data_IF_276845089946
#
_entry.id   IF_276845089946
#
_cell.length_a   1.000
_cell.length_b   1.000
_cell.length_c   1.000
_cell.angle_alpha   90.00
_cell.angle_beta   90.00
_cell.angle_gamma   90.00
#
_symmetry.space_group_name_H-M   'P 1'
#
loop_
_entity.id
_entity.type
_entity.pdbx_description
1 polymer ?
#
# COMPACT_ATOMS: atom_id res chain seq x y z
N UNK A 1 24.78 17.10 -10.04
CA UNK A 1 23.41 17.77 -9.26
C UNK A 1 23.40 19.08 -10.04
N UNK A 2 22.50 19.74 -10.07
CA UNK A 2 21.76 21.48 -10.36
C UNK A 2 21.95 21.90 -8.80
N UNK A 3 22.92 22.99 -8.38
CA UNK A 3 22.88 23.61 -7.28
C UNK A 3 21.50 24.12 -7.33
N UNK A 4 20.85 23.55 -6.16
CA UNK A 4 19.81 24.25 -5.39
C UNK A 4 19.46 26.17 -5.58
N UNK A 5 18.81 26.78 -5.89
CA UNK A 5 18.71 28.41 -5.98
C UNK A 5 18.83 28.52 -4.45
N UNK A 6 20.01 29.12 -3.80
CA UNK A 6 19.95 29.71 -2.56
C UNK A 6 18.81 30.61 -2.40
N UNK A 7 17.58 30.69 -1.92
CA UNK A 7 16.18 31.56 -1.93
C UNK A 7 16.97 31.92 -0.62
N UNK A 8 16.86 33.27 -0.90
CA UNK A 8 17.51 34.57 0.36
C UNK A 8 16.01 34.76 1.50
N UNK A 9 15.83 34.36 2.62
CA UNK A 9 14.73 34.01 3.71
C UNK A 9 14.36 35.41 3.46
N UNK A 10 15.38 36.29 4.09
CA UNK A 10 15.11 37.56 4.61
C UNK A 10 15.82 38.52 3.56
N UNK A 11 15.03 38.60 2.70
CA UNK A 11 15.20 40.02 1.51
C UNK A 11 14.59 41.58 1.91
N UNK A 12 14.30 41.00 3.47
CA UNK A 12 13.44 42.11 3.95
C UNK A 12 13.38 42.28 5.49
N UNK A 13 14.95 42.28 6.15
CA UNK A 13 14.89 42.18 7.81
C UNK A 13 14.88 43.36 8.71
N UNK A 14 14.36 42.99 9.56
CA UNK A 14 13.96 44.28 10.84
C UNK A 14 14.81 45.39 10.19
N UNK A 15 15.44 45.43 10.18
CA UNK A 15 16.77 46.38 10.25
C UNK A 15 16.04 47.40 9.21
N UNK A 16 16.15 46.52 7.40
CA UNK A 16 16.09 47.25 6.62
C UNK A 16 14.72 48.09 6.22
N UNK A 17 13.58 47.13 7.02
CA UNK A 17 12.40 47.85 6.94
C UNK A 17 11.99 49.03 7.73
N UNK A 18 12.73 49.08 9.31
CA UNK A 18 13.37 50.32 10.58
C UNK A 18 13.60 51.63 9.25
N UNK A 19 14.59 51.44 9.21
CA UNK A 19 15.63 52.32 8.30
C UNK A 19 14.45 52.97 7.22
N UNK A 20 13.71 51.87 6.29
CA UNK A 20 12.57 52.35 5.34
C UNK A 20 11.46 53.10 5.54
N UNK A 21 11.25 52.84 6.76
CA UNK A 21 10.52 53.75 7.71
C UNK A 21 10.77 54.87 7.98
N UNK A 22 11.60 54.64 8.40
CA UNK A 22 12.35 56.46 9.18
C UNK A 22 12.79 57.57 8.37
N UNK A 23 13.44 56.32 7.06
CA UNK A 23 13.61 57.48 6.01
C UNK A 23 11.86 57.90 5.16
N UNK A 24 11.17 57.32 4.73
CA UNK A 24 9.97 57.34 4.67
C UNK A 24 9.29 58.55 5.88
N UNK A 25 9.10 58.68 7.11
CA UNK A 25 9.00 59.83 8.01
C UNK A 25 9.38 60.98 7.73
N UNK A 26 10.97 60.74 7.83
CA UNK A 26 11.78 61.85 7.56
C UNK A 26 11.59 63.08 6.20
N UNK A 27 10.52 61.79 5.02
CA UNK A 27 10.90 62.46 3.50
C UNK A 27 9.69 63.17 3.56
N UNK A 28 8.46 62.88 4.19
CA UNK A 28 7.10 62.73 3.73
C UNK A 28 6.79 64.00 5.04
N UNK A 29 6.78 63.47 6.53
CA UNK A 29 6.21 64.06 7.74
C UNK A 29 7.48 65.17 8.60
N UNK A 30 7.85 65.83 7.96
CA UNK A 30 9.37 66.49 8.22
C UNK A 30 9.29 67.53 9.54
N UNK A 31 7.65 68.03 9.11
CA UNK A 31 7.62 68.84 10.44
C UNK A 31 6.56 68.20 11.62
N UNK A 32 6.25 67.06 11.70
CA UNK A 32 5.18 66.86 12.52
C UNK A 32 5.76 65.40 13.13
N UNK A 33 7.30 64.53 12.91
CA UNK A 33 7.76 63.91 13.79
C UNK A 33 9.51 64.19 13.58
N UNK A 34 10.49 64.07 14.28
CA UNK A 34 11.36 64.60 14.57
C UNK A 34 12.37 64.11 15.58
N UNK A 35 11.49 63.42 16.16
CA UNK A 35 12.32 62.78 17.42
C UNK A 35 12.56 60.96 16.75
N UNK A 36 13.95 61.02 16.53
CA UNK A 36 14.17 59.30 16.37
C UNK A 36 15.52 59.07 16.65
N UNK A 37 15.37 58.89 18.03
CA UNK A 37 16.13 58.74 19.33
C UNK A 37 15.23 57.04 19.88
N UNK A 38 15.90 56.12 20.17
CA UNK A 38 15.95 54.96 19.89
C UNK A 38 14.54 54.53 21.97
N UNK A 39 15.02 55.57 22.22
CA UNK A 39 14.01 55.54 23.21
C UNK A 39 12.45 56.62 23.27
N UNK A 40 11.97 56.60 21.78
CA UNK A 40 10.92 57.90 21.93
C UNK A 40 9.78 56.59 21.33
N UNK A 41 8.88 57.03 21.43
CA UNK A 41 7.28 56.64 21.39
C UNK A 41 7.27 55.93 20.15
N UNK A 42 7.66 57.04 19.05
CA UNK A 42 7.75 56.86 17.56
C UNK A 42 8.67 55.86 17.11
N UNK A 43 9.73 55.60 17.72
CA UNK A 43 10.51 54.77 17.74
C UNK A 43 10.06 53.39 18.26
N UNK A 44 9.36 53.23 18.82
CA UNK A 44 8.91 51.76 19.72
C UNK A 44 7.63 51.35 18.68
N UNK A 45 6.50 52.42 17.85
CA UNK A 45 5.83 52.07 16.59
C UNK A 45 6.67 51.30 15.61
N UNK A 46 7.64 52.27 15.15
CA UNK A 46 8.50 51.77 13.65
C UNK A 46 9.09 50.09 14.28
N UNK A 47 9.13 50.45 15.80
CA UNK A 47 9.69 48.95 16.09
C UNK A 47 9.24 47.74 15.82
N UNK A 48 7.71 47.79 16.13
CA UNK A 48 6.59 47.41 16.19
C UNK A 48 6.18 47.21 14.51
N UNK A 49 5.92 47.90 14.03
CA UNK A 49 5.37 47.99 12.62
C UNK A 49 6.67 46.76 11.53
N UNK A 50 8.07 47.22 12.10
CA UNK A 50 9.18 46.80 11.58
C UNK A 50 9.20 45.22 11.90
N UNK A 51 8.67 44.44 12.91
CA UNK A 51 8.91 43.30 13.31
C UNK A 51 7.70 42.68 12.65
N UNK A 52 6.26 43.39 12.63
CA UNK A 52 5.23 42.49 12.03
C UNK A 52 5.51 42.72 10.63
N UNK A 53 5.91 43.69 10.04
CA UNK A 53 6.91 43.39 8.38
C UNK A 53 7.90 42.12 8.46
N UNK A 54 8.90 41.93 9.05
CA UNK A 54 9.39 40.79 9.26
C UNK A 54 9.21 39.59 9.09
N UNK A 55 8.45 39.57 10.29
CA UNK A 55 7.40 38.31 10.58
C UNK A 55 6.59 37.70 8.70
N UNK A 56 5.87 39.08 8.29
CA UNK A 56 4.99 38.91 7.24
C UNK A 56 6.14 38.23 5.97
N UNK A 57 6.76 39.22 5.74
CA UNK A 57 8.17 38.84 5.15
C UNK A 57 8.68 37.04 5.22
N UNK A 58 9.13 36.35 6.50
CA UNK A 58 9.04 35.75 6.40
C UNK A 58 8.21 34.31 6.38
N UNK A 59 6.95 34.45 6.44
CA UNK A 59 6.05 33.81 6.15
C UNK A 59 5.47 33.82 4.89
N UNK A 60 5.80 34.91 3.97
CA UNK A 60 5.79 34.89 2.64
C UNK A 60 6.29 34.15 2.09
N UNK A 61 7.84 34.25 2.19
CA UNK A 61 8.97 33.39 1.84
C UNK A 61 8.94 31.89 2.14
N UNK A 62 8.26 31.28 3.52
CA UNK A 62 8.01 29.96 3.99
C UNK A 62 6.89 29.72 2.84
N UNK A 63 6.00 30.45 2.95
CA UNK A 63 4.65 29.99 2.26
C UNK A 63 5.65 29.61 0.38
N UNK A 64 6.16 30.62 0.26
CA UNK A 64 6.92 30.11 -1.31
C UNK A 64 7.74 28.93 -1.53
N UNK A 65 8.30 28.91 -0.01
CA UNK A 65 9.47 27.80 0.00
C UNK A 65 8.68 25.92 -0.11
N UNK A 66 7.38 25.79 0.68
CA UNK A 66 6.35 25.32 0.56
C UNK A 66 5.89 24.88 -0.65
N UNK A 67 5.68 25.48 -1.52
CA UNK A 67 5.18 25.46 -2.88
C UNK A 67 5.86 24.48 -4.06
N UNK A 68 7.01 24.43 -3.59
CA UNK A 68 7.41 23.48 -4.24
C UNK A 68 8.63 22.22 -3.92
N UNK A 69 8.20 21.51 -4.90
CA UNK A 69 9.00 19.94 -4.40
C UNK A 69 10.25 20.25 -3.81
N UNK A 70 11.54 21.23 -4.24
CA UNK A 70 12.58 20.94 -3.97
C UNK A 70 13.00 21.90 -2.69
N UNK A 71 11.83 22.48 -2.25
CA UNK A 71 12.20 23.15 -1.11
C UNK A 71 11.26 23.36 -0.12
N UNK A 72 10.22 22.32 -0.31
CA UNK A 72 8.99 22.02 0.73
C UNK A 72 9.79 21.14 2.32
N UNK A 73 9.83 21.73 3.11
CA UNK A 73 10.18 21.40 4.57
C UNK A 73 9.03 20.75 5.01
N UNK A 74 7.79 20.89 5.16
CA UNK A 74 6.72 20.39 5.49
C UNK A 74 6.86 18.86 4.80
N UNK A 75 6.71 17.65 5.31
CA UNK A 75 6.61 16.30 4.75
C UNK A 75 5.32 16.54 4.47
N UNK A 76 4.17 16.56 5.08
CA UNK A 76 2.61 16.76 4.62
C UNK A 76 2.51 17.36 2.69
N UNK A 77 3.22 18.60 2.71
CA UNK A 77 3.28 19.45 1.67
C UNK A 77 3.98 18.74 0.53
N UNK A 78 5.33 18.11 0.94
CA UNK A 78 5.95 17.23 0.11
C UNK A 78 5.27 16.21 -0.54
N UNK A 79 4.09 15.53 0.35
CA UNK A 79 3.53 14.19 -0.26
C UNK A 79 2.83 14.52 -1.01
N UNK A 80 1.67 15.62 -0.65
CA UNK A 80 0.83 16.40 -2.10
C UNK A 80 1.62 16.94 -3.09
N UNK A 81 2.66 17.57 -3.27
CA UNK A 81 3.42 17.83 -4.36
C UNK A 81 4.00 16.74 -4.70
N UNK A 82 4.41 15.44 -4.50
CA UNK A 82 4.81 14.01 -5.06
C UNK A 82 3.67 13.75 -5.59
N UNK A 83 2.33 13.57 -4.93
CA UNK A 83 0.77 12.93 -5.70
C UNK A 83 0.90 13.71 -7.14
N UNK A 84 1.06 15.10 -6.94
CA UNK A 84 0.26 15.58 -8.25
C UNK A 84 1.37 15.41 -9.27
N UNK A 85 2.72 14.78 -9.05
CA UNK A 85 4.13 14.48 -10.00
C UNK A 85 3.80 13.42 -10.47
N UNK A 86 2.73 12.20 -9.45
CA UNK A 86 2.35 10.93 -9.99
C UNK A 86 2.90 9.94 -8.88
N UNK A 87 3.30 10.31 -7.92
CA UNK A 87 4.22 9.59 -7.22
C UNK A 87 3.50 9.41 -6.01
N UNK A 88 2.93 7.92 -5.62
CA UNK A 88 2.16 7.64 -4.51
C UNK A 88 3.28 7.41 -3.58
N UNK A 89 2.50 8.49 -2.30
CA UNK A 89 3.39 7.73 -0.96
C UNK A 89 2.85 6.89 -0.92
N UNK A 90 2.87 5.55 -0.43
CA UNK A 90 2.45 4.24 0.61
C UNK A 90 3.08 4.68 1.92
N UNK A 91 2.18 4.48 2.91
CA UNK A 91 2.63 4.40 4.66
C UNK A 91 4.14 2.87 4.72
N UNK A 92 3.41 2.48 5.85
CA UNK A 92 3.93 1.10 6.21
C UNK A 92 4.17 0.07 5.45
N UNK A 93 4.83 -0.23 4.66
CA UNK A 93 4.69 -1.43 4.09
C UNK A 93 4.84 -2.89 4.90
N UNK A 94 3.65 -3.99 4.60
CA UNK A 94 3.83 -5.25 4.90
C UNK A 94 5.18 -5.89 4.59
N UNK A 95 5.51 -6.92 5.84
CA UNK A 95 6.44 -7.63 5.43
C UNK A 95 5.94 -9.22 4.61
N UNK A 96 6.82 -9.44 3.75
CA UNK A 96 6.33 -10.94 3.13
C UNK A 96 7.32 -11.70 3.88
N UNK A 97 7.06 -13.03 3.90
CA UNK A 97 7.46 -14.03 3.59
C UNK A 97 7.30 -15.60 3.94
N UNK A 98 8.25 -16.57 3.91
CA UNK A 98 7.91 -18.36 3.46
C UNK A 98 7.94 -19.06 4.45
N UNK A 99 6.32 -18.96 5.14
CA UNK A 99 6.52 -20.19 6.24
C UNK A 99 6.29 -21.74 6.08
N UNK A 100 7.10 -22.36 6.71
CA UNK A 100 6.79 -23.96 6.42
C UNK A 100 5.52 -24.47 7.35
N UNK A 101 4.73 -25.12 7.00
CA UNK A 101 3.32 -25.71 8.08
C UNK A 101 3.93 -27.34 7.82
N UNK A 102 3.66 -28.03 9.19
CA UNK A 102 3.39 -29.17 9.23
C UNK A 102 2.13 -29.41 9.72
N UNK A 103 1.75 -30.61 9.23
CA UNK A 103 0.35 -31.34 9.57
C UNK A 103 0.23 -32.63 9.78
N UNK A 104 0.10 -33.79 10.94
CA UNK A 104 -0.29 -34.73 11.07
C UNK A 104 -1.35 -35.51 10.90
N UNK A 105 -1.52 -36.13 9.71
CA UNK A 105 -2.72 -36.65 9.44
C UNK A 105 -2.68 -38.84 9.60
N UNK A 106 -3.57 -39.33 10.32
CA UNK A 106 -3.62 -40.64 10.42
C UNK A 106 -3.63 -41.67 9.00
N UNK A 107 -2.74 -42.52 9.29
CA UNK A 107 -2.63 -43.52 7.95
C UNK A 107 -3.86 -44.08 7.21
N UNK A 108 -4.13 -44.32 6.35
CA UNK A 108 -5.44 -45.10 5.66
C UNK A 108 -5.69 -46.69 6.20
N UNK A 109 -6.61 -47.42 6.06
CA UNK A 109 -7.03 -48.52 6.64
C UNK A 109 -6.48 -49.43 5.92
N UNK A 110 -5.02 -49.24 4.66
CA UNK A 110 -4.33 -50.19 4.24
C UNK A 110 -2.45 -49.61 5.16
N UNK A 111 -2.46 -48.31 5.78
CA UNK A 111 -1.37 -48.45 6.12
C UNK A 111 -0.30 -47.61 4.86
N UNK A 112 -0.27 -47.44 3.51
CA UNK A 112 -0.19 -47.22 2.46
C UNK A 112 0.06 -45.87 2.00
N UNK A 113 0.03 -44.52 2.96
CA UNK A 113 -0.25 -43.40 2.91
C UNK A 113 -1.17 -42.38 3.86
N UNK A 114 -0.96 -41.26 4.01
CA UNK A 114 -2.10 -40.61 4.31
C UNK A 114 -4.07 -40.98 4.10
N UNK A 115 -4.34 -40.58 5.26
CA UNK A 115 -5.91 -40.84 5.05
C UNK A 115 -6.35 -39.71 4.23
N UNK A 116 -6.83 -39.47 3.30
CA UNK A 116 -7.04 -38.49 2.05
C UNK A 116 -8.51 -37.42 2.98
N UNK A 117 -9.22 -38.45 3.67
CA UNK A 117 -10.46 -37.96 4.03
C UNK A 117 -10.06 -36.84 5.09
N UNK A 118 -8.94 -36.98 6.07
CA UNK A 118 -8.54 -36.31 7.18
C UNK A 118 -7.63 -34.97 6.98
N UNK A 119 -7.22 -34.89 5.62
CA UNK A 119 -5.89 -34.39 4.75
C UNK A 119 -6.51 -32.77 5.07
N UNK A 120 -6.43 -31.97 5.95
CA UNK A 120 -6.90 -30.56 6.40
C UNK A 120 -6.48 -29.90 4.79
N UNK A 121 -7.16 -28.66 4.78
CA UNK A 121 -7.16 -27.33 3.55
C UNK A 121 -7.10 -26.21 4.80
N UNK A 122 -5.82 -25.77 4.75
CA UNK A 122 -5.80 -24.40 6.16
C UNK A 122 -6.33 -23.19 5.38
N UNK A 123 -6.91 -22.02 4.68
CA UNK A 123 -7.74 -21.03 4.73
C UNK A 123 -6.72 -20.01 5.18
N UNK A 124 -6.49 -18.90 3.67
CA UNK A 124 -6.33 -18.03 3.52
C UNK A 124 -6.57 -16.66 4.89
N UNK A 125 -5.60 -15.97 5.49
CA UNK A 125 -5.76 -15.36 6.44
C UNK A 125 -5.89 -16.05 7.56
N UNK A 126 -5.30 -17.04 8.04
CA UNK A 126 -4.71 -17.97 9.33
C UNK A 126 -3.92 -17.51 9.90
N UNK A 127 -4.26 -17.27 11.39
CA UNK A 127 -3.16 -16.04 12.00
C UNK A 127 -1.75 -16.71 12.21
N UNK A 128 -1.05 -16.45 12.71
CA UNK A 128 0.70 -17.14 12.76
C UNK A 128 1.14 -15.89 13.65
N UNK A 129 1.56 -16.44 15.26
CA UNK A 129 2.60 -15.78 16.04
C UNK A 129 4.00 -15.97 15.81
N UNK A 130 4.72 -15.10 15.75
CA UNK A 130 6.59 -15.01 16.23
C UNK A 130 6.26 -14.98 17.61
N UNK A 131 7.66 -15.38 17.80
CA UNK A 131 8.64 -15.55 19.06
C UNK A 131 7.94 -14.06 19.72
N UNK A 132 8.58 -13.02 19.36
CA UNK A 132 8.99 -11.69 19.63
C UNK A 132 7.07 -11.11 19.65
N UNK A 133 5.69 -11.53 19.56
CA UNK A 133 4.75 -11.08 19.44
C UNK A 133 4.11 -10.66 18.45
N UNK A 134 4.58 -10.08 16.92
CA UNK A 134 4.20 -10.17 15.63
C UNK A 134 3.50 -11.25 15.27
N UNK A 135 2.39 -10.86 14.66
CA UNK A 135 1.37 -11.30 13.57
C UNK A 135 1.54 -11.56 12.69
N UNK A 136 1.62 -12.61 11.96
CA UNK A 136 1.72 -12.95 10.14
C UNK A 136 -0.28 -13.54 9.91
N UNK A 137 0.15 -13.89 8.95
CA UNK A 137 -1.51 -14.42 8.07
C UNK A 137 -0.71 -15.38 6.96
N UNK A 138 -1.57 -16.27 6.76
CA UNK A 138 -1.39 -16.60 5.28
C UNK A 138 -1.94 -16.15 4.08
N UNK A 139 -1.71 -15.67 2.98
CA UNK A 139 -1.47 -14.90 1.75
C UNK A 139 -2.67 -15.56 0.81
N UNK A 140 -2.67 -17.46 0.33
CA UNK A 140 -3.38 -18.05 0.11
C UNK A 140 -3.92 -19.42 0.98
N UNK A 141 -4.89 -20.25 0.46
CA UNK A 141 -5.19 -21.37 1.36
C UNK A 141 -4.42 -22.57 0.80
N UNK A 142 -4.01 -23.44 1.44
CA UNK A 142 -2.82 -24.52 1.89
C UNK A 142 -3.30 -25.57 1.62
N UNK A 143 -3.51 -26.24 0.65
CA UNK A 143 -3.90 -27.84 0.44
C UNK A 143 -3.04 -28.72 0.93
N UNK A 144 -2.53 -29.39 1.82
CA UNK A 144 -1.87 -30.65 2.24
C UNK A 144 -2.05 -31.89 1.17
N UNK A 145 -3.37 -31.83 -0.08
CA UNK A 145 -3.61 -32.76 -0.60
C UNK A 145 -2.95 -32.39 -1.93
N UNK A 146 -2.23 -31.96 -1.78
CA UNK A 146 -1.18 -31.59 -3.51
C UNK A 146 -0.22 -32.22 -4.05
N UNK A 147 -0.03 -32.93 -4.77
CA UNK A 147 1.02 -33.44 -5.36
C UNK A 147 2.72 -33.03 -4.90
N UNK A 148 2.84 -31.73 -4.64
CA UNK A 148 3.80 -30.75 -4.09
C UNK A 148 4.15 -31.19 -3.01
N UNK A 149 3.27 -31.74 -2.10
CA UNK A 149 3.60 -32.27 -0.66
C UNK A 149 4.60 -32.82 -0.48
N UNK A 150 5.56 -32.83 0.74
CA UNK A 150 6.20 -33.54 1.36
C UNK A 150 5.13 -34.80 2.40
N UNK A 151 5.58 -35.90 1.95
CA UNK A 151 5.07 -37.12 2.71
C UNK A 151 5.78 -37.74 3.56
N UNK A 152 5.80 -37.51 5.14
CA UNK A 152 6.63 -38.42 5.55
C UNK A 152 5.70 -39.78 6.72
N UNK A 153 6.54 -40.62 6.83
CA UNK A 153 5.68 -41.65 8.42
C UNK A 153 5.97 -40.71 9.40
N UNK A 154 5.66 -41.01 10.08
CA UNK A 154 5.41 -40.22 11.35
C UNK A 154 5.52 -41.01 12.74
N UNK A 155 4.63 -41.62 12.53
CA UNK A 155 4.33 -42.72 13.66
C UNK A 155 4.91 -44.09 13.17
N UNK A 156 4.99 -45.41 14.05
CA UNK A 156 4.97 -46.97 13.70
C UNK A 156 4.26 -47.40 15.18
N UNK A 157 3.57 -48.54 14.53
CA UNK A 157 3.03 -49.42 15.16
C UNK A 157 4.17 -50.51 15.61
N UNK A 158 4.40 -50.70 17.07
CA UNK A 158 5.53 -51.60 17.60
C UNK A 158 5.26 -52.47 17.44
N UNK A 159 3.98 -53.04 17.54
CA UNK A 159 3.37 -54.70 16.84
C UNK A 159 3.73 -54.97 15.50
N UNK A 160 3.00 -54.06 14.51
CA UNK A 160 3.05 -54.53 13.20
C UNK A 160 4.11 -53.79 12.16
N UNK A 161 4.59 -53.22 13.08
CA UNK A 161 5.72 -52.12 12.27
C UNK A 161 4.93 -51.22 10.87
N UNK A 162 3.75 -51.01 11.01
CA UNK A 162 3.27 -50.17 9.79
C UNK A 162 2.98 -48.81 10.57
N UNK A 163 2.72 -47.50 9.90
CA UNK A 163 3.05 -46.47 9.43
C UNK A 163 0.85 -46.10 10.31
N UNK A 164 1.41 -45.46 11.39
CA UNK A 164 0.02 -45.25 12.07
C UNK A 164 -0.21 -43.69 11.53
N UNK A 165 0.89 -43.08 11.56
CA UNK A 165 0.65 -41.05 11.25
C UNK A 165 1.44 -40.90 10.34
N UNK A 166 1.20 -40.26 9.35
CA UNK A 166 1.79 -39.36 7.99
C UNK A 166 2.04 -38.09 8.83
N UNK A 167 3.74 -37.35 8.64
CA UNK A 167 3.34 -35.97 8.77
C UNK A 167 3.56 -35.23 7.24
N UNK A 168 2.74 -34.38 6.83
CA UNK A 168 2.55 -34.16 5.50
C UNK A 168 3.49 -32.49 5.67
N UNK A 169 4.50 -31.93 4.92
CA UNK A 169 5.33 -30.41 4.89
C UNK A 169 4.69 -30.01 3.35
N UNK A 170 4.35 -28.51 3.55
CA UNK A 170 4.45 -27.46 2.76
C UNK A 170 4.86 -26.09 3.40
N UNK A 171 4.75 -25.31 2.17
CA UNK A 171 5.52 -24.10 2.01
C UNK A 171 4.27 -22.87 1.71
N UNK A 172 3.87 -22.07 2.22
CA UNK A 172 2.68 -20.74 1.92
C UNK A 172 3.70 -19.62 2.08
N UNK A 173 2.98 -18.45 1.30
CA UNK A 173 3.42 -17.27 1.61
C UNK A 173 2.76 -16.74 2.92
N UNK A 174 3.37 -16.10 3.60
CA UNK A 174 2.91 -15.12 4.91
C UNK A 174 3.30 -13.63 4.41
N UNK A 175 2.46 -13.31 5.29
CA UNK A 175 2.49 -11.78 5.39
C UNK A 175 1.97 -11.56 6.79
N UNK A 176 2.94 -10.01 6.99
CA UNK A 176 2.29 -9.57 8.70
C UNK A 176 1.37 -8.64 8.47
N UNK A 177 1.09 -8.36 9.83
CA UNK A 177 -0.51 -7.53 9.85
C UNK A 177 -1.66 -8.50 10.23
N UNK A 178 -2.82 -8.07 11.09
CA UNK A 178 -3.49 -7.96 11.50
C UNK A 178 -4.42 -7.55 10.78
N UNK A 179 -5.86 -8.45 11.00
CA UNK A 179 -7.17 -7.62 10.42
C UNK A 179 -7.70 -6.96 11.11
N UNK A 180 -8.22 -5.62 10.71
CA UNK A 180 -9.04 -4.66 11.79
C UNK A 180 -10.18 -4.06 11.16
N UNK A 181 -11.55 -4.66 11.78
CA UNK A 181 -12.66 -4.01 11.28
C UNK A 181 -12.54 -2.16 12.22
N UNK A 182 -13.19 -1.83 11.18
CA UNK A 182 -14.04 -0.22 11.94
C UNK A 182 -15.32 0.19 10.90
N UNK A 183 -15.82 0.52 11.99
CA UNK A 183 -17.15 1.08 11.67
C UNK A 183 -17.50 2.81 11.10
N UNK A 184 -17.97 2.78 10.44
CA UNK A 184 -17.80 4.50 10.36
C UNK A 184 -19.07 5.08 9.67
N UNK A 185 -20.40 5.66 10.36
CA UNK A 185 -21.51 6.41 10.32
C UNK A 185 -21.33 7.62 9.07
N UNK A 186 -22.26 7.49 8.04
CA UNK A 186 -22.31 8.82 7.23
C UNK A 186 -23.36 9.11 7.51
N UNK A 187 -23.34 10.01 7.94
CA UNK A 187 -25.04 10.64 7.96
C UNK A 187 -25.03 11.82 7.50
N UNK A 188 -24.11 12.67 6.97
CA UNK A 188 -24.29 13.72 5.94
C UNK A 188 -24.03 13.39 4.45
N UNK A 189 -24.58 14.05 3.66
CA UNK A 189 -24.00 13.87 1.88
C UNK A 189 -22.91 14.97 1.99
N UNK A 190 -22.02 14.67 1.92
CA UNK A 190 -20.92 15.82 1.34
C UNK A 190 -19.85 15.44 0.00
N UNK A 191 -19.74 16.27 -1.01
CA UNK A 191 -19.15 16.15 -1.90
C UNK A 191 -17.24 15.78 -1.43
N UNK A 192 -16.74 14.91 -1.95
CA UNK A 192 -15.58 14.56 -1.84
C UNK A 192 -15.27 14.47 -0.23
N UNK A 193 -16.47 13.57 0.02
CA UNK A 193 -16.51 13.07 1.61
C UNK A 193 -14.97 12.14 1.76
N UNK A 194 -13.92 12.93 2.49
CA UNK A 194 -13.17 12.52 3.18
C UNK A 194 -13.24 11.43 4.68
N UNK A 195 -13.12 10.71 4.97
CA UNK A 195 -12.97 9.22 5.95
C UNK A 195 -11.96 8.95 7.10
N UNK A 196 -11.82 9.26 7.98
CA UNK A 196 -10.95 8.98 8.65
C UNK A 196 -10.53 7.50 9.09
N UNK A 197 -9.74 6.22 9.16
CA UNK A 197 -10.26 5.31 9.39
C UNK A 197 -9.55 4.87 10.49
N UNK A 198 -7.80 5.40 10.48
CA UNK A 198 -7.06 5.05 11.52
C UNK A 198 -5.87 5.56 11.56
N UNK A 199 -5.10 5.23 11.81
CA UNK A 199 -3.83 5.89 12.11
C UNK A 199 -3.00 5.06 10.76
N UNK A 200 -1.54 6.02 11.20
CA UNK A 200 -0.52 5.33 9.81
C UNK A 200 -0.07 4.06 9.94
N UNK A 201 -0.19 3.51 11.25
CA UNK A 201 0.33 1.81 11.17
C UNK A 201 -0.83 1.11 10.10
N UNK A 202 -1.65 1.36 9.22
CA UNK A 202 -1.91 0.53 8.10
C UNK A 202 -1.42 0.76 6.95
N UNK A 203 -1.14 -0.66 6.53
CA UNK A 203 -0.54 -1.18 5.42
C UNK A 203 -1.72 -0.99 4.07
N UNK A 204 -2.66 -1.17 4.34
CA UNK A 204 -3.56 -1.68 2.85
C UNK A 204 -4.99 -1.39 3.48
N UNK A 205 -5.81 -1.42 2.98
CA UNK A 205 -7.73 -1.55 2.56
C UNK A 205 -8.07 -2.43 2.22
N UNK A 206 -8.18 -3.53 2.82
CA UNK A 206 -8.83 -5.00 2.44
C UNK A 206 -10.22 -4.51 1.34
N UNK A 207 -11.02 -4.10 2.45
CA UNK A 207 -12.81 -4.46 1.92
C UNK A 207 -13.52 -3.23 2.59
N UNK A 208 -14.33 -2.04 1.70
CA UNK A 208 -15.08 -1.31 2.10
C UNK A 208 -16.48 -2.00 1.92
N UNK A 209 -17.65 -2.61 2.69
CA UNK A 209 -18.70 -2.10 2.31
C UNK A 209 -19.82 -1.20 3.17
N UNK A 210 -20.67 -0.84 2.32
CA UNK A 210 -21.49 -0.43 3.30
C UNK A 210 -23.17 -0.46 3.68
N UNK A 211 -24.09 -0.34 4.37
CA UNK A 211 -24.69 -1.29 5.17
C UNK A 211 -26.19 -1.81 3.80
N UNK A 212 -25.96 -1.63 3.38
CA UNK A 212 -26.83 -2.06 1.82
C UNK A 212 -25.56 -3.48 0.95
N UNK A 213 -25.02 -3.41 1.35
CA UNK A 213 -24.03 -4.48 0.90
C UNK A 213 -23.46 -4.23 -0.31
N UNK A 214 -23.49 -3.05 -0.40
CA UNK A 214 -22.39 -2.28 -1.99
C UNK A 214 -20.90 -2.52 -1.74
N UNK A 215 -19.94 -2.84 -2.25
CA UNK A 215 -18.58 -2.56 -2.45
C UNK A 215 -18.30 -1.54 -2.93
N UNK A 216 -17.14 -0.83 -1.74
CA UNK A 216 -16.29 0.06 -2.77
C UNK A 216 -14.99 -0.08 -3.38
N UNK A 217 -14.32 0.07 -4.12
CA UNK A 217 -13.41 -0.32 -4.66
C UNK A 217 -11.84 0.65 -4.66
N UNK A 218 -11.08 0.20 -4.65
CA UNK A 218 -9.70 1.42 -4.31
C UNK A 218 -8.94 1.68 -5.91
N UNK A 219 -8.80 2.85 -6.06
CA UNK A 219 -8.58 3.18 -7.37
C UNK A 219 -7.17 4.25 -7.15
N UNK A 220 -6.36 4.19 -7.94
CA UNK A 220 -4.96 5.06 -7.70
C UNK A 220 -6.22 7.24 -8.07
N UNK A 221 -6.63 7.13 -8.67
CA UNK A 221 -7.24 8.53 -9.44
C UNK A 221 -8.63 8.23 -9.00
N UNK A 222 -9.66 9.17 -8.76
CA UNK A 222 -11.01 9.14 -8.13
C UNK A 222 -11.57 9.41 -10.02
N UNK A 223 -10.76 9.79 -10.79
CA UNK A 223 -11.41 9.46 -12.40
C UNK A 223 -11.11 7.89 -12.96
N UNK A 224 -10.42 7.19 -12.73
CA UNK A 224 -10.01 5.58 -12.83
C UNK A 224 -11.65 5.32 -13.18
N UNK A 225 -12.22 4.59 -13.42
CA UNK A 225 -13.78 4.05 -13.88
C UNK A 225 -13.32 2.70 -13.85
N UNK A 226 -12.27 1.75 -14.00
CA UNK A 226 -11.82 0.45 -14.60
C UNK A 226 -11.29 0.00 -13.57
N UNK A 227 -11.28 -1.30 -12.92
CA UNK A 227 -10.70 -1.76 -11.76
C UNK A 227 -10.47 -3.55 -12.24
N UNK A 228 -9.38 -4.05 -12.27
CA UNK A 228 -9.03 -5.22 -12.26
C UNK A 228 -8.92 -5.85 -11.95
N UNK A 229 -10.18 -7.26 -11.62
CA UNK A 229 -10.06 -8.22 -11.01
C UNK A 229 -9.76 -9.39 -11.31
N UNK A 230 -8.96 -9.76 -10.31
CA UNK A 230 -8.36 -11.18 -10.19
C UNK A 230 -9.71 -12.36 -10.28
N UNK A 231 -9.32 -12.85 -11.25
CA UNK A 231 -10.54 -14.46 -11.26
C UNK A 231 -9.71 -15.52 -11.33
N UNK A 232 -9.96 -16.44 -10.92
CA UNK A 232 -9.64 -17.66 -11.01
C UNK A 232 -9.41 -18.34 -11.99
N UNK A 233 -8.40 -18.85 -13.10
CA UNK A 233 -8.38 -19.14 -14.58
C UNK A 233 -8.89 -21.02 -14.43
N UNK A 234 -10.09 -21.23 -14.52
CA UNK A 234 -10.73 -22.66 -14.80
C UNK A 234 -10.12 -23.59 -15.77
N UNK A 235 -9.23 -23.05 -16.28
CA UNK A 235 -8.31 -23.43 -17.36
C UNK A 235 -6.73 -23.59 -17.15
N UNK A 236 -6.44 -23.27 -16.13
CA UNK A 236 -5.27 -23.83 -16.19
C UNK A 236 -4.36 -24.41 -16.27
N UNK A 237 -4.50 -25.86 -16.47
CA UNK A 237 -4.14 -27.08 -17.08
C UNK A 237 -3.61 -26.45 -18.73
N UNK A 238 -4.41 -25.84 -19.55
CA UNK A 238 -4.47 -25.45 -20.72
C UNK A 238 -3.26 -24.43 -20.79
N UNK A 239 -3.42 -23.41 -20.10
CA UNK A 239 -2.91 -21.74 -20.33
C UNK A 239 -1.47 -21.13 -19.05
N UNK A 240 -1.44 -22.81 -18.66
CA UNK A 240 -0.40 -22.50 -17.27
C UNK A 240 -0.53 -20.79 -16.67
N UNK A 241 -1.27 -20.73 -16.66
CA UNK A 241 -1.73 -19.05 -15.95
C UNK A 241 -2.97 -19.19 -14.71
N UNK A 242 -2.60 -19.16 -13.34
CA UNK A 242 -3.37 -19.59 -12.31
C UNK A 242 -4.65 -18.30 -12.22
N UNK A 243 -4.38 -17.05 -12.61
CA UNK A 243 -5.23 -16.25 -12.79
C UNK A 243 -5.96 -15.20 -14.17
N UNK A 244 -6.65 -14.75 -14.37
CA UNK A 244 -7.24 -14.25 -15.38
C UNK A 244 -7.15 -12.82 -14.47
N UNK A 245 -7.20 -11.75 -14.96
CA UNK A 245 -7.24 -10.21 -14.57
C UNK A 245 -8.80 -10.01 -15.33
N UNK A 246 -9.92 -9.33 -15.13
CA UNK A 246 -10.86 -9.23 -15.77
C UNK A 246 -11.18 -7.23 -15.58
N UNK A 247 -11.34 -6.59 -16.13
CA UNK A 247 -11.71 -5.20 -16.14
C UNK A 247 -13.27 -5.20 -15.73
N UNK A 248 -13.37 -4.62 -14.73
CA UNK A 248 -14.74 -4.28 -13.63
C UNK A 248 -14.89 -2.97 -13.71
N UNK A 249 -16.10 -2.56 -14.21
CA UNK A 249 -16.22 -0.84 -14.07
C UNK A 249 -16.97 -0.58 -12.47
N UNK A 250 -16.03 0.31 -11.78
CA UNK A 250 -16.07 0.65 -9.99
C UNK A 250 -16.60 1.97 -10.08
N UNK A 251 -18.39 1.94 -10.29
CA UNK A 251 -19.30 3.14 -10.17
C UNK A 251 -18.85 3.88 -8.88
N UNK A 252 -18.59 2.33 -7.28
CA UNK A 252 -17.97 3.03 -6.30
C UNK A 252 -16.92 2.77 -6.07
N UNK A 253 -16.11 3.71 -5.53
CA UNK A 253 -14.66 4.13 -5.64
C UNK A 253 -14.51 4.99 -4.72
N UNK A 254 -13.18 4.41 -4.16
CA UNK A 254 -12.56 5.48 -2.94
C UNK A 254 -10.76 5.42 -3.36
N UNK A 255 -9.90 6.77 -3.08
CA UNK A 255 -8.65 6.72 -3.20
C UNK A 255 -7.94 6.99 -1.71
N UNK A 256 -7.50 5.86 -1.25
CA UNK A 256 -6.56 5.64 0.12
C UNK A 256 -5.88 6.95 0.14
N UNK A 257 -5.98 8.10 1.30
CA UNK A 257 -4.84 9.04 1.77
C UNK A 257 -3.86 9.00 2.50
N UNK A 258 -3.31 9.26 3.23
CA UNK A 258 -2.45 9.26 4.03
C UNK A 258 -1.47 10.82 4.23
N UNK A 259 -1.87 10.86 5.85
CA UNK A 259 -1.37 12.09 6.10
C UNK A 259 -0.35 11.99 7.24
N UNK A 260 -0.08 12.92 8.39
CA UNK A 260 0.35 13.01 9.27
C UNK A 260 -0.51 12.32 10.53
N UNK A 261 -2.05 12.54 10.60
CA UNK A 261 -3.13 12.55 11.29
C UNK A 261 -3.52 11.11 11.39
N UNK A 262 -3.25 10.62 9.99
CA UNK A 262 -3.93 8.97 9.78
C UNK A 262 -3.88 8.52 8.63
N UNK A 263 -4.44 7.46 8.32
CA UNK A 263 -5.11 7.28 7.08
C UNK A 263 -6.16 7.34 6.70
N UNK A 264 -6.54 8.29 5.55
CA UNK A 264 -8.35 8.17 5.23
C UNK A 264 -8.85 7.71 4.16
N UNK A 265 -10.28 7.94 3.81
CA UNK A 265 -10.32 7.26 2.65
C UNK A 265 -11.23 8.46 1.79
N UNK A 266 -10.82 8.77 0.71
CA UNK A 266 -11.17 10.16 -0.23
C UNK A 266 -12.34 9.62 -1.13
N UNK A 267 -13.86 9.90 -1.37
CA UNK A 267 -14.87 9.32 -1.81
C UNK A 267 -15.31 10.54 -2.77
N UNK A 268 -16.00 10.40 -4.40
CA UNK A 268 -16.20 10.93 -5.18
C UNK A 268 -17.62 11.90 -4.54
N UNK A 269 -18.16 12.83 -5.59
CA UNK A 269 -19.50 13.45 -5.14
C UNK A 269 -20.64 13.01 -5.97
N UNK A 270 -20.77 11.96 -6.81
CA UNK A 270 -21.71 11.34 -7.38
C UNK A 270 -23.32 10.80 -6.45
N UNK A 271 -24.04 10.11 -7.09
CA UNK A 271 -25.31 9.99 -6.70
C UNK A 271 -25.57 9.04 -7.31
N UNK A 272 -26.55 7.90 -6.68
CA UNK A 272 -27.51 6.82 -7.85
C UNK A 272 -28.50 7.51 -8.34
N UNK A 273 -29.02 8.53 -7.66
CA UNK A 273 -30.15 8.99 -8.68
C UNK A 273 -29.83 9.78 -10.04
N UNK A 274 -28.81 9.85 -10.14
CA UNK A 274 -27.91 11.18 -11.11
C UNK A 274 -27.22 9.42 -12.36
N UNK A 275 -27.06 8.45 -11.81
CA UNK A 275 -26.67 7.86 -12.83
C UNK A 275 -28.03 6.66 -13.44
N UNK A 276 -28.98 6.90 -13.13
CA UNK A 276 -30.08 6.50 -13.68
C UNK A 276 -30.76 7.33 -14.09
N UNK A 277 -30.77 8.47 -14.52
CA UNK A 277 -30.90 9.59 -15.45
C UNK A 277 -30.27 9.16 -16.86
N UNK A 278 -29.04 9.02 -16.55
CA UNK A 278 -28.19 8.75 -18.04
C UNK A 278 -28.00 7.11 -18.65
N UNK A 279 -29.34 6.66 -18.09
CA UNK A 279 -29.12 5.14 -18.77
C UNK A 279 -29.29 5.11 -20.38
N UNK A 280 -28.57 5.53 -20.93
CA UNK A 280 -28.17 5.36 -22.44
C UNK A 280 -26.80 4.84 -22.01
N UNK A 281 -26.59 3.88 -22.24
CA UNK A 281 -25.11 2.88 -22.32
C UNK A 281 -24.42 3.36 -23.49
N UNK A 282 -22.65 4.15 -23.27
CA UNK A 282 -21.99 4.77 -23.96
C UNK A 282 -21.87 3.85 -25.54
N UNK A 283 -22.04 3.91 -26.54
CA UNK A 283 -21.74 3.07 -27.59
C UNK A 283 -20.47 2.35 -27.60
N UNK A 284 -19.61 3.37 -27.03
CA UNK A 284 -18.17 3.12 -27.33
C UNK A 284 -18.03 2.12 -26.17
N UNK A 285 -18.24 2.19 -25.09
CA UNK A 285 -18.38 1.37 -23.82
C UNK A 285 -18.81 -0.55 -24.46
N UNK A 286 -20.19 -0.32 -25.19
CA UNK A 286 -20.31 -1.62 -25.81
C UNK A 286 -19.39 -2.11 -26.93
N UNK A 287 -19.07 -1.36 -28.00
CA UNK A 287 -18.07 -1.63 -28.96
C UNK A 287 -16.68 -2.72 -28.32
N UNK A 288 -15.97 -1.63 -27.72
CA UNK A 288 -15.00 -1.77 -26.47
C UNK A 288 -15.14 -3.41 -26.09
N UNK A 289 -16.13 -3.73 -25.51
CA UNK A 289 -16.39 -5.11 -24.76
C UNK A 289 -16.19 -6.21 -25.83
N UNK A 290 -16.69 -5.98 -26.82
CA UNK A 290 -16.95 -7.02 -27.90
C UNK A 290 -16.06 -6.87 -29.18
N UNK A 291 -14.89 -5.50 -29.22
CA UNK A 291 -13.88 -6.35 -29.67
C UNK A 291 -12.54 -6.66 -28.93
N UNK A 292 -12.31 -7.37 -27.69
CA UNK A 292 -11.30 -7.70 -26.72
C UNK A 292 -10.56 -6.63 -26.93
N UNK A 293 -10.57 -5.33 -27.34
CA UNK A 293 -9.05 -4.66 -27.28
C UNK A 293 -9.24 -3.68 -25.69
N UNK A 294 -8.63 -3.69 -25.38
CA UNK A 294 -8.01 -2.60 -24.16
C UNK A 294 -8.14 -1.63 -24.45
N UNK A 295 -8.88 -0.37 -25.51
CA UNK A 295 -8.57 0.83 -25.70
C UNK A 295 -9.09 1.99 -24.39
N UNK A 296 -9.38 1.45 -22.99
CA UNK A 296 -9.73 2.10 -22.26
C UNK A 296 -9.08 3.06 -21.51
N UNK A 297 -7.46 2.95 -22.03
CA UNK A 297 -6.50 3.69 -20.97
C UNK A 297 -6.48 4.91 -22.72
N UNK A 298 -7.07 4.80 -23.40
CA UNK A 298 -6.89 6.03 -25.00
C UNK A 298 -8.09 6.33 -25.08
N UNK A 299 -9.15 6.56 -24.66
CA UNK A 299 -10.27 8.00 -23.93
C UNK A 299 -9.84 9.04 -23.56
N UNK A 300 -9.56 9.90 -24.40
CA UNK A 300 -8.91 11.31 -24.07
C UNK A 300 -9.98 12.03 -22.98
N UNK A 301 -9.60 12.19 -21.78
CA UNK A 301 -9.98 13.17 -20.82
C UNK A 301 -10.85 14.30 -21.82
N UNK A 302 -12.60 13.57 -21.55
CA UNK A 302 -13.34 14.77 -21.73
C UNK A 302 -13.46 15.33 -21.08
N UNK A 303 -13.94 17.05 -20.57
CA UNK A 303 -14.05 17.58 -19.09
C UNK A 303 -15.75 17.66 -19.36
N UNK A 304 -16.18 17.95 -20.85
CA UNK A 304 -17.76 17.68 -21.03
C UNK A 304 -18.34 16.26 -20.47
N UNK A 305 -17.41 15.10 -20.36
CA UNK A 305 -18.05 13.71 -19.79
C UNK A 305 -17.83 13.27 -18.29
N UNK A 306 -17.17 15.07 -18.05
CA UNK A 306 -17.12 14.22 -15.99
C UNK A 306 -18.49 15.62 -15.62
N UNK A 307 -19.06 15.94 -16.16
CA UNK A 307 -20.17 16.84 -16.06
C UNK A 307 -21.80 15.87 -15.82
N UNK A 308 -21.46 15.06 -16.79
CA UNK A 308 -22.61 13.67 -16.98
C UNK A 308 -22.78 12.46 -16.81
N UNK A 309 -21.34 12.30 -16.32
CA UNK A 309 -21.00 10.46 -15.75
C UNK A 309 -20.98 10.74 -13.96
N UNK A 310 -20.36 9.69 -12.82
CA UNK A 310 -20.86 9.37 -11.92
C UNK A 310 -19.99 10.27 -11.38
N UNK A 311 -19.04 11.66 -11.60
CA UNK A 311 -18.56 12.59 -10.97
C UNK A 311 -17.86 12.20 -10.03
N UNK A 312 -16.74 11.31 -10.25
CA UNK A 312 -15.63 10.33 -9.60
C UNK A 312 -15.94 9.50 -8.54
N UNK A 313 -16.96 8.96 -9.23
CA UNK A 313 -17.31 7.61 -8.27
C UNK A 313 -18.80 8.36 -7.28
N UNK A 314 -19.64 7.47 -7.05
CA UNK A 314 -21.09 7.44 -6.03
C UNK A 314 -19.79 7.71 -4.51
N UNK A 315 -20.43 8.66 -4.04
CA UNK A 315 -20.33 8.71 -2.72
C UNK A 315 -21.14 8.22 -1.61
N UNK A 316 -20.52 7.33 -0.68
CA UNK A 316 -21.91 6.93 0.43
C UNK A 316 -22.68 8.02 1.29
N UNK A 317 -23.88 7.66 1.20
CA UNK A 317 -24.41 8.76 1.57
C UNK A 317 -25.82 8.26 3.03
N UNK A 318 -26.04 8.55 4.02
CA UNK A 318 -27.37 8.14 5.05
C UNK A 318 -26.75 6.30 5.11
N UNK A 319 -25.39 5.72 4.99
CA UNK A 319 -25.37 4.48 5.54
C UNK A 319 -23.77 4.58 6.56
N UNK A 320 -23.80 3.20 6.91
CA UNK A 320 -22.71 2.87 7.65
C UNK A 320 -21.48 2.28 6.77
N UNK A 321 -20.10 2.53 6.77
CA UNK A 321 -19.37 1.74 5.96
C UNK A 321 -18.52 0.97 6.83
N UNK A 322 -18.37 -0.74 6.25
CA UNK A 322 -17.65 -1.40 7.24
C UNK A 322 -16.12 -1.24 6.60
N UNK A 323 -15.33 -1.00 7.13
CA UNK A 323 -14.05 -0.76 6.68
C UNK A 323 -13.18 -1.81 7.23
N UNK A 324 -12.38 -3.19 6.37
CA UNK A 324 -11.54 -4.10 6.53
C UNK A 324 -10.71 -3.72 6.34
N UNK A 325 -9.35 -3.59 7.01
CA UNK A 325 -7.64 -3.34 7.19
C UNK A 325 -6.73 -3.99 7.56
N UNK A 326 -5.88 -3.81 7.02
CA UNK A 326 -4.62 -3.97 7.40
C UNK A 326 -3.57 -3.59 8.08
N UNK A 327 -3.51 -4.20 9.26
CA UNK A 327 -2.14 -3.06 10.05
C UNK A 327 -1.55 -4.19 10.91
N UNK A 328 0.02 -3.18 11.05
CA UNK A 328 0.58 -3.92 11.74
C UNK A 328 0.45 -3.64 13.09
N UNK A 329 0.75 -4.93 14.26
CA UNK A 329 0.79 -5.17 15.64
C UNK A 329 1.93 -4.98 16.15
N UNK A 330 3.28 -4.68 15.10
CA UNK A 330 4.62 -4.66 15.63
C UNK A 330 5.52 -3.71 14.99
N UNK A 331 6.30 -2.86 15.56
CA UNK A 331 6.90 -2.14 15.20
C UNK A 331 8.48 -2.99 15.04
N UNK A 332 8.49 -4.20 15.21
CA UNK A 332 9.32 -4.70 14.76
C UNK A 332 8.62 -6.09 13.92
N UNK A 333 9.32 -6.39 12.38
CA UNK A 333 8.41 -7.69 11.66
C UNK A 333 9.39 -8.43 11.73
N UNK A 334 10.82 -8.41 12.15
CA UNK A 334 11.59 -9.29 11.80
C UNK A 334 11.54 -10.45 12.23
N UNK A 335 11.71 -11.81 11.44
CA UNK A 335 11.75 -12.83 12.25
C UNK A 335 12.82 -13.71 12.00
N UNK A 336 13.29 -14.06 12.77
CA UNK A 336 14.79 -15.14 12.91
C UNK A 336 14.27 -16.17 12.45
N UNK A 337 15.14 -17.25 11.95
CA UNK A 337 15.14 -18.93 11.58
C UNK A 337 14.45 -19.45 13.00
N UNK A 338 13.30 -20.39 12.51
CA UNK A 338 12.54 -20.80 13.64
C UNK A 338 11.39 -19.64 14.45
N UNK A 339 11.33 -18.46 13.69
CA UNK A 339 11.08 -17.30 14.79
C UNK A 339 9.10 -17.88 14.69
N UNK A 340 8.61 -18.08 13.74
CA UNK A 340 7.00 -18.61 14.45
C UNK A 340 6.96 -19.54 15.29
N UNK A 341 6.53 -19.04 15.89
CA UNK A 341 6.02 -20.12 17.44
C UNK A 341 4.67 -20.86 17.47
N UNK A 342 3.24 -20.14 16.86
CA UNK A 342 2.51 -20.83 16.75
C UNK A 342 1.12 -20.93 15.58
N UNK A 343 0.60 -21.56 15.28
CA UNK A 343 -0.86 -21.26 14.90
C UNK A 343 -1.97 -20.32 15.47
N UNK A 344 -2.37 -19.25 15.66
CA UNK A 344 -2.85 -18.91 16.70
C UNK A 344 -4.40 -19.03 16.57
N UNK A 345 -4.62 -18.56 15.24
CA UNK A 345 -6.08 -18.93 14.91
C UNK A 345 -6.27 -19.82 13.43
N UNK A 346 -6.33 -21.05 13.36
CA UNK A 346 -6.58 -22.00 12.17
C UNK A 346 -7.94 -22.19 11.83
N UNK A 347 -8.14 -21.26 10.52
CA UNK A 347 -8.62 -21.52 9.43
C UNK A 347 -9.15 -23.17 8.59
N UNK A 348 -9.27 -24.21 9.55
CA UNK A 348 -9.34 -25.32 8.49
C UNK A 348 -10.36 -25.75 8.48
N UNK A 349 -10.33 -26.33 6.85
CA UNK A 349 -11.84 -27.04 6.22
C UNK A 349 -11.10 -28.27 6.28
N UNK A 350 -12.37 -29.21 6.46
CA UNK A 350 -11.77 -30.92 6.22
C UNK A 350 -12.79 -31.35 4.96
N UNK A 351 -12.26 -32.08 4.10
CA UNK A 351 -13.13 -32.82 3.26
C UNK A 351 -14.74 -33.71 3.73
N UNK A 352 -15.64 -32.79 3.26
CA UNK A 352 -17.39 -32.72 3.35
C UNK A 352 -17.56 -34.23 3.92
N UNK A 353 -16.95 -35.59 3.65
CA UNK A 353 -17.10 -37.05 3.96
C UNK A 353 -16.54 -37.68 5.21
N UNK A 354 -16.33 -36.50 5.88
CA UNK A 354 -15.74 -36.51 7.65
C UNK A 354 -16.24 -36.06 8.65
N UNK A 355 -17.30 -35.38 8.26
CA UNK A 355 -18.52 -34.49 9.06
C UNK A 355 -18.97 -35.23 10.91
N UNK A 356 -18.61 -36.47 10.60
CA UNK A 356 -19.47 -37.33 11.34
C UNK A 356 -17.94 -37.88 12.68
N UNK A 357 -16.35 -36.89 12.03
CA UNK A 357 -15.14 -37.69 13.00
C UNK A 357 -14.31 -36.55 13.50
N UNK A 358 -15.31 -35.96 14.54
CA UNK A 358 -14.97 -34.53 15.28
C UNK A 358 -13.54 -34.50 16.07
N UNK A 359 -13.42 -36.11 16.57
CA UNK A 359 -12.43 -36.51 17.00
C UNK A 359 -11.13 -36.15 16.58
N UNK A 360 -11.06 -37.14 15.25
CA UNK A 360 -9.58 -37.42 14.30
C UNK A 360 -9.25 -35.65 13.94
N UNK A 361 -10.49 -35.16 13.62
CA UNK A 361 -10.38 -33.65 13.10
C UNK A 361 -9.95 -32.34 13.92
N UNK A 362 -10.03 -32.55 15.14
CA UNK A 362 -9.57 -31.70 16.48
C UNK A 362 -8.03 -32.64 16.83
N UNK A 363 -7.90 -33.75 16.61
CA UNK A 363 -6.45 -34.26 16.45
C UNK A 363 -5.84 -33.56 15.63
N UNK A 364 -6.02 -33.88 14.35
CA UNK A 364 -5.15 -33.15 13.31
C UNK A 364 -4.83 -31.74 13.09
N UNK A 365 -6.39 -31.05 13.65
CA UNK A 365 -5.94 -29.84 14.29
C UNK A 365 -4.72 -28.86 15.11
N UNK A 366 -4.73 -29.88 16.35
CA UNK A 366 -4.02 -29.99 17.09
C UNK A 366 -2.10 -29.95 16.64
N UNK A 367 -1.92 -30.76 15.56
CA UNK A 367 -0.68 -31.44 15.36
C UNK A 367 -0.45 -30.38 14.30
N UNK A 368 -1.42 -29.19 13.92
CA UNK A 368 -0.97 -28.11 13.33
C UNK A 368 0.45 -27.27 13.65
N UNK A 369 1.75 -27.20 12.88
CA UNK A 369 2.71 -26.17 13.39
C UNK A 369 3.19 -25.43 12.10
N UNK A 370 3.90 -24.41 12.51
CA UNK A 370 4.62 -24.16 11.63
C UNK A 370 5.83 -23.08 11.83
N UNK A 371 6.73 -23.10 10.75
CA UNK A 371 8.30 -22.97 11.02
C UNK A 371 8.73 -22.07 9.86
N UNK A 372 9.40 -21.34 10.20
CA UNK A 372 10.17 -20.43 8.81
C UNK A 372 12.03 -21.00 8.73
N UNK A 373 12.12 -21.77 7.71
CA UNK A 373 13.61 -21.98 7.12
C UNK A 373 14.45 -21.20 6.85
N UNK A 374 14.14 -19.99 6.73
CA UNK A 374 15.29 -18.54 6.74
C UNK A 374 14.61 -17.22 7.56
N UNK A 375 15.18 -16.94 7.51
CA UNK A 375 14.83 -15.43 8.47
C UNK A 375 14.02 -14.30 7.58
N UNK A 376 12.84 -14.16 7.74
CA UNK A 376 12.22 -12.53 7.35
C UNK A 376 12.43 -11.45 7.90
N UNK A 377 13.30 -10.70 6.79
CA UNK A 377 14.21 -9.73 6.95
C UNK A 377 13.98 -8.34 5.96
N UNK A 378 12.89 -7.83 5.91
CA UNK A 378 12.12 -6.67 5.29
C UNK A 378 12.25 -5.12 5.76
N UNK A 379 12.18 -4.13 4.43
CA UNK A 379 12.49 -2.90 4.84
C UNK A 379 10.91 -2.29 5.40
N UNK A 380 10.73 -1.63 6.32
CA UNK A 380 9.40 -1.20 7.10
C UNK A 380 9.87 0.22 7.35
N UNK A 381 11.08 0.94 6.96
CA UNK A 381 11.23 2.07 7.28
C UNK A 381 10.87 3.27 6.21
N UNK A 382 10.20 4.40 6.55
CA UNK A 382 9.50 5.57 5.82
C UNK A 382 10.52 6.28 4.69
N UNK A 383 10.21 6.58 3.52
CA UNK A 383 10.90 7.33 3.00
C UNK A 383 11.17 8.42 3.59
N UNK A 384 12.68 8.63 3.22
CA UNK A 384 13.42 10.50 3.50
C UNK A 384 12.63 11.17 2.79
N UNK A 385 12.36 12.29 3.37
CA UNK A 385 12.10 13.27 2.36
C UNK A 385 13.12 13.51 1.43
N UNK A 386 14.31 13.83 1.16
CA UNK A 386 15.11 13.55 0.19
C UNK A 386 14.54 11.99 -1.14
N UNK A 387 14.20 11.01 -0.47
CA UNK A 387 14.01 10.22 -1.37
C UNK A 387 13.13 10.41 -1.99
N UNK A 388 11.95 11.27 -1.40
CA UNK A 388 10.53 11.45 -1.80
C UNK A 388 10.83 12.28 -3.27
N UNK A 389 11.91 13.05 -3.20
CA UNK A 389 12.02 14.06 -3.80
C UNK A 389 12.73 13.51 -4.93
N UNK A 390 13.54 12.76 -5.11
CA UNK A 390 14.34 11.75 -6.06
C UNK A 390 13.41 10.88 -6.77
N UNK A 391 12.69 10.26 -5.81
CA UNK A 391 11.53 8.93 -6.81
C UNK A 391 10.30 10.25 -7.06
N UNK A 392 9.60 10.67 -6.93
CA UNK A 392 8.62 12.13 -7.84
C UNK A 392 9.55 12.72 -9.03
N UNK A 393 10.46 12.70 -9.37
CA UNK A 393 11.22 13.17 -10.40
C UNK A 393 11.46 12.05 -11.52
N UNK A 394 11.70 11.07 -10.22
CA UNK A 394 12.16 9.61 -11.69
C UNK A 394 10.76 9.17 -11.69
N UNK A 395 9.87 9.33 -11.68
CA UNK A 395 8.57 8.87 -11.67
C UNK A 395 7.76 9.92 -12.98
N UNK A 396 7.98 11.28 -12.52
CA UNK A 396 7.22 11.99 -13.49
C UNK A 396 7.75 11.57 -14.74
N UNK A 397 9.14 11.40 -15.14
CA UNK A 397 9.92 11.20 -16.32
C UNK A 397 9.68 10.24 -16.95
N UNK A 398 9.37 9.14 -16.16
CA UNK A 398 9.18 8.00 -16.65
C UNK A 398 7.25 7.70 -17.38
N UNK A 399 6.19 8.68 -16.82
CA UNK A 399 5.21 8.68 -17.23
C UNK A 399 4.06 7.59 -17.12
N UNK A 400 4.77 6.57 -16.12
CA UNK A 400 3.95 5.42 -16.13
C UNK A 400 4.47 4.34 -17.49
N UNK A 401 5.66 4.59 -17.69
CA UNK A 401 5.95 3.85 -18.83
C UNK A 401 7.50 3.21 -18.68
N UNK A 402 7.83 1.89 -19.26
CA UNK A 402 9.08 0.96 -18.66
C UNK A 402 9.70 1.12 -20.08
N UNK A 403 11.16 1.79 -20.46
CA UNK A 403 11.45 1.69 -21.65
C UNK A 403 12.76 2.22 -21.48
N UNK A 404 13.30 3.02 -20.61
CA UNK A 404 14.41 2.88 -20.48
C UNK A 404 14.98 2.32 -18.85
N UNK A 405 16.45 2.16 -18.49
CA UNK A 405 16.55 1.47 -17.16
C UNK A 405 16.13 2.12 -16.32
N UNK A 406 16.51 3.77 -16.15
CA UNK A 406 15.96 4.37 -15.17
C UNK A 406 14.45 4.34 -14.90
N UNK A 407 13.58 4.34 -16.32
CA UNK A 407 12.34 3.97 -16.05
C UNK A 407 11.93 2.68 -15.04
N UNK A 408 12.63 1.70 -15.32
CA UNK A 408 12.44 0.41 -14.48
C UNK A 408 12.55 0.84 -13.15
N UNK A 409 14.18 1.27 -12.90
CA UNK A 409 14.12 1.62 -11.57
C UNK A 409 13.10 2.70 -10.88
N UNK A 410 12.69 3.30 -11.45
CA UNK A 410 11.39 4.59 -11.19
C UNK A 410 10.10 3.49 -10.46
N UNK A 411 9.69 2.66 -11.31
CA UNK A 411 8.59 1.83 -11.36
C UNK A 411 8.36 1.11 -10.24
N UNK A 412 9.63 0.18 -10.00
CA UNK A 412 10.25 -0.83 -8.71
C UNK A 412 10.01 0.73 -7.53
N UNK A 413 10.14 1.69 -7.67
CA UNK A 413 9.94 2.16 -6.46
C UNK A 413 8.41 2.76 -6.35
N UNK A 414 7.38 2.44 -7.27
CA UNK A 414 6.03 2.93 -7.09
C UNK A 414 5.42 1.46 -6.54
N UNK A 415 6.03 0.31 -6.74
CA UNK A 415 5.59 -0.79 -6.01
C UNK A 415 4.82 -0.93 -4.69
N UNK A 416 2.97 -0.95 -4.91
CA UNK A 416 2.19 -0.71 -3.53
C UNK A 416 3.09 -1.67 -2.41
N UNK A 417 2.82 -1.19 -1.47
CA UNK A 417 3.08 -2.10 -0.07
C UNK A 417 2.80 -2.85 0.26
N UNK A 418 1.37 -3.40 -0.29
CA UNK A 418 0.78 -4.51 0.18
C UNK A 418 1.69 -5.72 -0.78
N UNK A 419 2.80 -5.22 -1.82
CA UNK A 419 3.58 -6.55 -2.06
C UNK A 419 5.10 -6.95 -1.95
N UNK A 420 5.28 -5.67 -0.65
CA UNK A 420 6.54 -5.55 0.02
C UNK A 420 7.61 -4.13 -0.47
N UNK A 421 8.85 -3.85 -0.06
CA UNK A 421 9.47 -2.95 -0.66
C UNK A 421 10.57 -3.47 -0.78
N UNK A 422 11.33 -2.29 -1.91
CA UNK A 422 12.86 -2.55 -2.05
C UNK A 422 13.14 -1.15 -2.07
N UNK A 423 14.46 -1.37 -1.22
CA UNK A 423 15.34 0.37 -1.15
C UNK A 423 15.83 0.83 -1.61
N UNK A 424 16.76 -0.08 -2.32
CA UNK A 424 18.04 0.42 -3.66
C UNK A 424 17.29 -0.80 -4.89
N UNK A 425 17.28 0.20 -6.04
CA UNK A 425 17.59 -1.06 -7.11
C UNK A 425 18.57 -0.28 -8.00
N UNK A 426 19.22 -0.90 -8.48
CA UNK A 426 20.04 -0.62 -10.12
C UNK A 426 19.79 -1.30 -10.84
N UNK A 427 19.44 -1.06 -12.31
CA UNK A 427 19.24 -1.55 -13.63
C UNK A 427 20.50 -1.73 -14.36
N UNK A 428 21.05 -2.94 -14.98
CA UNK A 428 22.32 -3.01 -15.75
C UNK A 428 21.96 -4.06 -17.05
N UNK A 429 23.01 -4.02 -17.93
CA UNK A 429 22.67 -4.79 -18.80
C UNK A 429 23.11 -6.09 -18.47
N UNK A 430 22.51 -7.06 -18.94
CA UNK A 430 22.84 -8.63 -18.29
C UNK A 430 24.17 -8.94 -18.66
N UNK A 431 24.92 -9.65 -17.39
CA UNK A 431 26.79 -9.66 -17.73
C UNK A 431 26.85 -11.15 -18.26
N UNK A 432 25.45 -11.58 -18.32
CA UNK A 432 26.10 -13.30 -19.30
C UNK A 432 26.50 -12.53 -21.14
N UNK A 433 26.35 -11.30 -21.61
CA UNK A 433 26.50 -11.14 -22.82
C UNK A 433 24.82 -11.27 -23.55
N UNK A 434 24.11 -11.40 -23.10
CA UNK A 434 22.55 -11.58 -23.78
C UNK A 434 22.49 -10.61 -24.13
N UNK A 435 21.92 -10.32 -25.51
CA UNK A 435 21.78 -8.83 -26.31
C UNK A 435 20.48 -8.39 -25.95
N UNK A 436 19.78 -7.63 -25.41
CA UNK A 436 18.19 -7.28 -25.23
C UNK A 436 17.99 -8.25 -24.12
N UNK A 437 18.91 -8.32 -22.87
CA UNK A 437 18.54 -8.76 -21.21
C UNK A 437 18.71 -7.82 -20.40
N UNK A 438 18.46 -7.34 -19.72
CA UNK A 438 18.80 -6.55 -18.28
C UNK A 438 18.55 -7.34 -16.82
N UNK A 439 19.90 -7.03 -16.06
CA UNK A 439 19.47 -7.89 -14.99
C UNK A 439 18.92 -6.76 -13.81
N UNK A 440 18.35 -6.87 -13.00
CA UNK A 440 17.70 -5.66 -11.83
C UNK A 440 18.56 -6.73 -10.42
N UNK A 441 19.11 -5.52 -9.93
CA UNK A 441 19.80 -6.04 -8.60
C UNK A 441 18.84 -5.23 -7.49
N UNK A 442 18.12 -5.39 -6.97
CA UNK A 442 17.40 -5.02 -5.62
C UNK A 442 17.90 -5.34 -3.82
N UNK A 443 17.81 -4.30 -3.26
CA UNK A 443 18.85 -4.68 -2.07
C UNK A 443 17.55 -3.53 -0.90
N UNK A 444 17.50 -4.33 0.12
CA UNK A 444 16.33 -4.28 1.29
C UNK A 444 17.41 -3.32 2.48
N UNK A 445 16.73 -2.85 4.00
CA UNK A 445 17.13 -2.32 4.65
C UNK A 445 16.55 -3.29 5.80
N UNK A 446 17.63 -3.62 6.95
CA UNK A 446 16.51 -4.18 8.30
C UNK A 446 16.11 -3.54 9.00
N UNK A 447 15.68 -2.93 10.12
CA UNK A 447 15.01 -2.11 10.88
C UNK A 447 16.64 -1.21 11.44
N UNK A 448 17.35 -1.89 11.33
CA UNK A 448 18.49 -0.87 12.52
C UNK A 448 19.07 -0.46 11.40
N UNK A 449 18.92 -0.36 9.82
CA UNK A 449 19.41 0.84 8.94
C UNK A 449 20.38 0.11 7.71
N UNK A 450 20.50 -1.31 8.54
CA UNK A 450 21.85 -2.29 7.22
C UNK A 450 21.25 -2.50 6.04
N UNK A 451 21.94 -2.47 5.26
CA UNK A 451 21.82 -3.31 3.62
C UNK A 451 21.80 -5.13 3.77
N UNK A 452 20.24 -5.12 3.22
CA UNK A 452 19.96 -6.95 3.55
C UNK A 452 19.95 -7.20 2.27
N UNK A 453 20.20 -8.47 1.82
CA UNK A 453 19.30 -9.05 0.40
C UNK A 453 17.49 -9.43 0.28
N UNK A 454 17.04 -8.58 -0.55
CA UNK A 454 15.85 -8.95 -0.81
C UNK A 454 15.55 -10.14 -0.56
N UNK A 455 14.44 -10.34 0.20
CA UNK A 455 13.88 -11.28 -0.02
C UNK A 455 13.20 -11.86 -1.16
N UNK A 456 13.40 -13.66 -1.09
CA UNK A 456 12.84 -13.73 -2.25
C UNK A 456 11.39 -13.79 -3.08
N UNK A 457 10.38 -14.08 -1.50
CA UNK A 457 9.24 -13.47 -1.93
C UNK A 457 8.79 -11.53 -2.21
N UNK A 458 9.67 -10.75 -1.98
CA UNK A 458 9.78 -9.55 -2.59
C UNK A 458 9.87 -9.41 -3.95
N UNK A 459 11.13 -10.26 -4.43
CA UNK A 459 11.43 -10.56 -5.57
C UNK A 459 10.57 -11.28 -6.73
N UNK A 460 9.86 -12.24 -6.21
CA UNK A 460 8.52 -12.85 -6.75
C UNK A 460 7.79 -11.75 -7.46
N UNK A 461 6.97 -11.25 -6.21
CA UNK A 461 6.10 -9.88 -5.62
C UNK A 461 6.64 -8.79 -6.89
N UNK A 462 7.95 -8.17 -6.87
CA UNK A 462 8.41 -7.54 -7.95
C UNK A 462 8.37 -7.97 -8.99
N UNK A 463 8.61 -9.28 -9.70
CA UNK A 463 8.24 -9.52 -10.83
C UNK A 463 6.91 -9.43 -11.63
N UNK A 464 6.09 -9.66 -10.58
CA UNK A 464 4.67 -9.72 -11.00
C UNK A 464 4.09 -8.46 -11.23
N UNK A 465 4.62 -7.49 -9.96
CA UNK A 465 4.43 -6.01 -10.81
C UNK A 465 4.96 -5.60 -11.97
N UNK A 466 6.23 -5.86 -12.30
CA UNK A 466 6.41 -5.55 -13.83
C UNK A 466 5.93 -6.15 -14.75
N UNK A 467 5.31 -7.71 -14.41
CA UNK A 467 4.56 -7.87 -15.64
C UNK A 467 3.06 -7.35 -15.63
N UNK A 468 2.72 -6.00 -14.85
CA UNK A 468 1.51 -5.45 -15.13
C UNK A 468 1.57 -4.31 -16.42
#
# INVERSE_FOLDING_TARGET
MPKKPLIRYTSRSFQTIKRDLVEHAQRYYPNFYNDFSENSFGSMVFDSVSYVGDMLSFYLDYQTNESFLETATSLDNLRKLANQMGYNYYGNPAVYGTATFYCRVPANSLGLGPDVRFIPVLEKGTKIKTTDGASFRTTQDINFNNPSVDVVAARFDETTGKPTDYALRTFCLVRSGVEYFVEREVTTSTDFLRIRVGDQTINEILTVFDSEGHQYYEVDNLSQEVVYLQQSNSNVHVDEVPSILKPFIASRRFVVEQDETGTYLQFGFGSETEIDKFGLTDPSQVVLKMTGKNYITDTAFDPNRFLGTDKFGISPRNTTLLITYGGNNSNSLNVSINGFSEVSQPLIKFPADTSNNSVTQNEVTSTVEVSNDAAIINDNTLPTADEIRYRSYAVYSAQNRVVTKNDYEAYVYQMPTSLGRVTRVSVVNDPSGINKRLAMYVISKDNDGYFVNTNGTVKSNLKVWLNK
#
